data_IF_937611441627
#
_entry.id   IF_937611441627
#
_cell.length_a   1.000
_cell.length_b   1.000
_cell.length_c   1.000
_cell.angle_alpha   90.00
_cell.angle_beta   90.00
_cell.angle_gamma   90.00
#
_symmetry.space_group_name_H-M   'P 1'
#
loop_
_entity.id
_entity.type
_entity.pdbx_description
1 polymer ?
#
# COMPACT_ATOMS: atom_id res chain seq x y z
N UNK A 1 22.72 -15.19 -8.43
CA UNK A 1 21.61 -15.89 -9.00
C UNK A 1 20.60 -16.09 -7.35
N UNK A 2 19.56 -15.66 -7.05
CA UNK A 2 18.41 -16.20 -6.45
C UNK A 2 18.23 -17.31 -6.54
N UNK A 3 18.02 -18.22 -5.59
CA UNK A 3 17.98 -19.41 -5.40
C UNK A 3 16.33 -19.63 -6.23
N UNK A 4 15.62 -20.78 -7.00
CA UNK A 4 14.41 -20.93 -7.54
C UNK A 4 13.09 -21.31 -6.70
N UNK A 5 13.89 -22.01 -5.28
CA UNK A 5 12.90 -22.11 -4.32
C UNK A 5 11.92 -21.13 -3.75
N UNK A 6 13.32 -20.26 -3.31
CA UNK A 6 13.04 -19.65 -2.12
C UNK A 6 11.46 -18.52 -2.79
N UNK A 7 11.94 -18.23 -4.06
CA UNK A 7 10.55 -17.50 -4.72
C UNK A 7 9.39 -18.11 -4.96
N UNK A 8 9.30 -19.62 -4.57
CA UNK A 8 8.28 -20.22 -4.92
C UNK A 8 7.76 -20.47 -3.41
N UNK A 9 8.40 -20.99 -2.43
CA UNK A 9 7.63 -20.63 -1.07
C UNK A 9 7.16 -18.89 -0.81
N UNK A 10 7.80 -17.94 -1.10
CA UNK A 10 7.14 -16.66 -0.87
C UNK A 10 6.17 -16.78 -1.75
N UNK A 11 5.55 -17.00 -3.33
CA UNK A 11 4.47 -16.78 -3.91
C UNK A 11 3.94 -18.10 -3.10
N UNK A 12 3.79 -18.75 -2.34
CA UNK A 12 3.11 -20.06 -1.86
C UNK A 12 2.61 -18.94 -0.33
N UNK A 13 3.18 -18.94 0.28
CA UNK A 13 2.84 -17.38 1.60
C UNK A 13 1.84 -16.70 1.23
N UNK A 14 2.13 -16.25 -0.08
CA UNK A 14 1.44 -14.58 -0.31
C UNK A 14 0.05 -14.90 -0.94
N UNK A 15 -0.17 -16.57 -1.74
CA UNK A 15 -1.64 -17.37 -1.87
C UNK A 15 -1.98 -17.58 -0.48
N UNK A 16 -1.55 -18.15 0.01
CA UNK A 16 -1.80 -18.51 1.36
C UNK A 16 -2.41 -17.46 2.70
N UNK A 17 -1.73 -16.46 2.37
CA UNK A 17 -2.52 -15.05 3.24
C UNK A 17 -3.90 -14.63 2.81
N UNK A 18 -3.77 -14.91 1.18
CA UNK A 18 -4.49 -13.95 0.58
C UNK A 18 -5.59 -15.26 0.15
N UNK A 19 -5.78 -16.40 0.58
CA UNK A 19 -6.58 -17.20 0.77
C UNK A 19 -6.74 -18.53 -0.92
N UNK A 20 -5.60 -18.29 -1.24
CA UNK A 20 -6.23 -18.76 -2.62
C UNK A 20 -5.23 -19.48 -3.22
N UNK A 21 -4.32 -19.54 -1.77
CA UNK A 21 -3.43 -21.39 -2.41
C UNK A 21 -4.38 -22.65 -2.29
N UNK A 22 -3.88 -23.26 -3.41
CA UNK A 22 -4.40 -24.42 -3.98
C UNK A 22 -3.86 -25.50 -3.65
N UNK A 23 -4.55 -26.31 -2.46
CA UNK A 23 -4.46 -27.57 -1.64
C UNK A 23 -3.62 -28.33 -2.30
N UNK A 24 -4.35 -28.61 -3.66
CA UNK A 24 -3.83 -30.08 -4.21
C UNK A 24 -2.37 -29.31 -4.81
N UNK A 25 -1.67 -28.52 -4.84
CA UNK A 25 -0.22 -28.00 -5.92
C UNK A 25 0.61 -27.74 -5.05
N UNK A 26 -0.08 -27.72 -3.49
CA UNK A 26 1.04 -27.87 -2.08
C UNK A 26 2.13 -29.16 -2.01
N UNK A 27 1.56 -30.01 -2.21
CA UNK A 27 2.86 -31.42 -2.37
C UNK A 27 3.68 -31.32 -3.35
N UNK A 28 3.31 -30.70 -4.76
CA UNK A 28 4.35 -30.47 -5.80
C UNK A 28 5.30 -29.59 -5.38
N UNK A 29 5.16 -28.12 -5.14
CA UNK A 29 5.83 -27.21 -4.56
C UNK A 29 6.70 -27.76 -3.45
N UNK A 30 6.11 -27.94 -2.69
CA UNK A 30 7.16 -28.93 -1.33
C UNK A 30 8.30 -29.85 -2.10
N UNK A 31 7.50 -30.45 -3.16
CA UNK A 31 8.62 -31.79 -4.25
C UNK A 31 9.54 -30.96 -4.35
N UNK A 32 9.71 -29.90 -5.06
CA UNK A 32 10.51 -29.13 -6.06
C UNK A 32 11.55 -28.37 -4.69
N UNK A 33 10.86 -27.92 -3.44
CA UNK A 33 11.45 -27.42 -2.45
C UNK A 33 12.72 -28.47 -1.74
N UNK A 34 11.85 -29.43 -2.07
CA UNK A 34 13.14 -30.89 -1.39
C UNK A 34 14.34 -30.75 -2.11
N UNK A 35 13.82 -30.77 -3.53
CA UNK A 35 14.98 -31.23 -4.84
C UNK A 35 15.99 -29.88 -5.04
N UNK A 36 15.54 -28.39 -4.45
CA UNK A 36 16.27 -27.39 -4.23
C UNK A 36 17.41 -27.65 -2.79
N UNK A 37 16.94 -28.43 -1.77
CA UNK A 37 18.05 -28.72 -1.21
C UNK A 37 17.61 -27.97 0.28
N UNK A 38 15.74 -27.41 0.22
CA UNK A 38 15.54 -27.35 1.41
C UNK A 38 14.79 -28.24 2.32
N UNK A 39 15.24 -29.14 3.88
CA UNK A 39 14.60 -29.79 4.27
C UNK A 39 14.32 -29.48 5.58
N UNK A 40 13.09 -29.77 5.87
CA UNK A 40 12.07 -29.35 7.35
C UNK A 40 11.17 -30.15 7.28
N UNK A 41 10.85 -30.74 8.37
CA UNK A 41 9.79 -31.81 8.69
C UNK A 41 8.57 -31.67 8.31
N UNK A 42 8.60 -30.33 8.26
CA UNK A 42 6.57 -30.19 7.60
C UNK A 42 6.55 -30.14 6.33
N UNK A 43 7.75 -30.09 5.60
CA UNK A 43 8.26 -29.77 3.97
C UNK A 43 7.96 -31.46 3.55
N UNK A 44 8.78 -32.24 4.29
CA UNK A 44 8.93 -33.23 4.04
C UNK A 44 7.13 -33.93 4.25
N UNK A 45 6.34 -33.89 5.31
CA UNK A 45 5.18 -34.25 5.75
C UNK A 45 4.03 -33.87 4.14
N UNK A 46 4.61 -32.37 4.05
CA UNK A 46 3.36 -31.81 3.02
C UNK A 46 3.86 -32.20 1.59
N UNK A 47 5.33 -32.06 0.93
CA UNK A 47 5.54 -33.20 0.23
C UNK A 47 5.14 -34.80 -0.37
N UNK A 48 4.68 -35.27 0.69
CA UNK A 48 4.31 -36.93 0.94
C UNK A 48 2.86 -36.78 0.93
N UNK A 49 1.62 -36.05 0.91
CA UNK A 49 0.64 -35.73 1.07
C UNK A 49 -0.08 -35.91 -0.13
N UNK A 50 -1.22 -36.84 -0.14
CA UNK A 50 -1.66 -37.58 -1.51
C UNK A 50 -3.01 -36.68 -1.83
N UNK A 51 -3.75 -36.46 -2.75
CA UNK A 51 -4.80 -35.86 -3.06
C UNK A 51 -5.56 -36.06 -2.17
N UNK A 52 -6.23 -37.40 -1.31
CA UNK A 52 -7.14 -37.20 -0.12
C UNK A 52 -6.80 -36.76 1.03
N UNK A 53 -5.76 -36.09 1.48
CA UNK A 53 -5.10 -35.56 2.57
C UNK A 53 -4.91 -33.62 2.63
N UNK A 54 -5.20 -33.40 1.26
CA UNK A 54 -5.11 -32.06 1.69
C UNK A 54 -5.87 -31.03 2.63
N UNK A 55 -6.58 -31.42 3.31
CA UNK A 55 -7.54 -31.23 4.21
C UNK A 55 -6.29 -30.73 5.24
N UNK A 56 -4.73 -31.31 4.75
CA UNK A 56 -4.21 -31.57 6.23
C UNK A 56 -3.29 -30.04 5.94
N UNK A 57 -3.27 -29.46 4.83
CA UNK A 57 -2.03 -28.42 4.10
C UNK A 57 -3.12 -27.34 5.27
N UNK A 58 -3.74 -26.58 5.64
CA UNK A 58 -3.96 -25.77 6.21
C UNK A 58 -3.88 -26.15 7.94
N UNK A 59 -3.15 -26.96 8.24
CA UNK A 59 -2.48 -26.72 9.24
C UNK A 59 -1.33 -26.97 9.43
N UNK A 60 -0.60 -27.63 8.58
CA UNK A 60 1.06 -27.58 7.86
C UNK A 60 1.42 -26.78 7.35
N UNK A 61 0.94 -25.56 6.34
CA UNK A 61 1.28 -24.72 5.73
C UNK A 61 2.09 -23.62 6.55
N UNK A 62 1.26 -23.20 7.72
CA UNK A 62 1.65 -22.02 8.97
C UNK A 62 3.00 -22.82 9.79
N UNK A 63 3.28 -23.89 10.13
CA UNK A 63 4.49 -24.79 10.43
C UNK A 63 5.95 -24.48 9.55
N UNK A 64 5.65 -25.20 8.52
CA UNK A 64 6.21 -24.45 7.07
C UNK A 64 6.50 -23.11 7.35
N UNK A 65 6.24 -22.64 7.29
CA UNK A 65 6.69 -20.72 6.95
C UNK A 65 7.33 -20.84 8.67
N UNK A 66 6.82 -20.92 9.90
CA UNK A 66 7.58 -20.91 10.91
C UNK A 66 9.32 -21.41 11.10
N UNK A 67 8.94 -22.65 10.43
CA UNK A 67 10.11 -23.85 10.33
C UNK A 67 11.33 -23.21 9.18
N UNK A 68 10.98 -22.63 8.78
CA UNK A 68 11.25 -21.72 7.68
C UNK A 68 12.15 -20.23 7.90
N UNK A 69 12.02 -19.67 8.91
CA UNK A 69 11.71 -18.15 9.37
C UNK A 69 11.22 -17.69 8.37
N UNK A 70 10.27 -17.48 7.86
CA UNK A 70 9.45 -16.86 7.13
C UNK A 70 8.77 -15.92 8.23
N UNK A 71 9.43 -14.27 7.80
CA UNK A 71 8.27 -13.66 8.55
C UNK A 71 6.59 -13.78 7.80
N UNK A 72 5.84 -13.27 8.67
CA UNK A 72 4.48 -12.77 8.16
C UNK A 72 4.40 -11.65 6.94
N UNK A 73 4.13 -11.91 5.85
CA UNK A 73 3.89 -10.62 4.75
C UNK A 73 2.43 -10.16 5.70
N UNK A 74 1.85 -8.69 5.36
CA UNK A 74 0.78 -8.28 4.89
C UNK A 74 -0.14 -8.96 4.07
N UNK A 75 -1.00 -8.72 3.93
CA UNK A 75 -1.94 -8.62 3.00
C UNK A 75 -1.72 -8.15 1.44
N UNK A 76 -1.27 -6.90 1.67
CA UNK A 76 -1.00 -5.94 1.09
C UNK A 76 0.53 -6.31 0.30
N UNK A 77 1.70 -7.06 1.07
CA UNK A 77 3.14 -7.91 0.67
C UNK A 77 2.46 -8.49 -0.08
N UNK A 78 1.60 -9.37 0.43
CA UNK A 78 0.99 -10.65 -0.25
C UNK A 78 0.38 -10.32 -1.15
N UNK A 79 -0.78 -9.64 -1.72
CA UNK A 79 -0.75 -9.15 -3.06
C UNK A 79 0.02 -8.65 -4.19
N UNK A 80 1.25 -7.81 -3.36
CA UNK A 80 2.01 -6.99 -4.43
C UNK A 80 2.77 -8.40 -4.77
N UNK A 81 3.50 -9.59 -4.03
CA UNK A 81 4.15 -10.80 -4.76
C UNK A 81 3.37 -11.44 -5.50
N UNK A 82 2.01 -11.54 -5.39
CA UNK A 82 1.44 -12.17 -6.07
C UNK A 82 1.09 -11.70 -7.72
N UNK A 83 0.62 -10.61 -7.84
CA UNK A 83 1.13 -9.72 -8.66
C UNK A 83 2.15 -9.29 -9.78
N UNK A 84 3.41 -9.30 -9.05
CA UNK A 84 4.64 -9.39 -9.15
C UNK A 84 4.85 -11.14 -9.77
N UNK A 85 4.27 -12.19 -9.22
CA UNK A 85 4.48 -13.63 -9.97
C UNK A 85 3.56 -13.13 -11.14
N UNK A 86 2.55 -13.02 -11.25
CA UNK A 86 1.73 -12.62 -12.70
C UNK A 86 2.00 -12.00 -13.44
N UNK A 87 2.52 -10.46 -13.56
CA UNK A 87 4.04 -10.01 -14.40
C UNK A 87 4.87 -10.58 -14.80
N UNK A 88 5.30 -11.69 -13.98
CA UNK A 88 6.78 -12.91 -14.70
C UNK A 88 5.79 -13.19 -15.23
N UNK A 89 4.45 -13.97 -15.21
CA UNK A 89 4.07 -14.91 -16.32
C UNK A 89 3.46 -14.12 -17.69
N UNK A 90 3.34 -12.88 -17.66
CA UNK A 90 2.81 -12.23 -18.88
C UNK A 90 4.37 -11.85 -19.51
N UNK A 91 5.35 -12.02 -19.06
CA UNK A 91 6.67 -11.51 -19.67
C UNK A 91 7.31 -12.48 -20.10
N UNK A 92 6.88 -14.03 -19.41
CA UNK A 92 7.39 -15.51 -20.31
C UNK A 92 6.21 -15.75 -21.48
N UNK A 93 5.23 -15.26 -21.28
CA UNK A 93 3.88 -15.99 -22.15
C UNK A 93 3.50 -16.80 -21.30
N UNK A 94 3.26 -16.98 -20.44
CA UNK A 94 2.42 -18.21 -19.26
C UNK A 94 0.80 -17.86 -19.49
N UNK A 95 0.79 -16.46 -19.58
CA UNK A 95 -0.41 -15.74 -19.39
C UNK A 95 -0.81 -14.44 -20.16
N UNK A 96 -1.45 -14.02 -20.89
CA UNK A 96 -1.81 -13.48 -21.91
C UNK A 96 -1.76 -12.25 -21.15
N UNK A 97 -1.52 -10.69 -21.79
CA UNK A 97 -1.57 -9.59 -21.45
C UNK A 97 -2.51 -9.05 -20.71
N UNK A 98 -3.90 -9.33 -21.28
CA UNK A 98 -4.69 -9.13 -21.16
C UNK A 98 -5.50 -9.67 -19.78
N UNK A 99 -5.54 -11.00 -19.63
CA UNK A 99 -5.77 -11.81 -18.26
C UNK A 99 -4.85 -11.23 -17.50
N UNK A 100 -3.81 -11.25 -17.48
CA UNK A 100 -2.77 -11.22 -16.32
C UNK A 100 -2.88 -9.71 -16.14
N UNK A 101 -3.19 -8.17 -17.02
CA UNK A 101 -3.44 -7.13 -16.21
C UNK A 101 -4.73 -6.61 -15.73
N UNK A 102 -5.44 -7.79 -16.06
CA UNK A 102 -7.20 -8.10 -15.36
C UNK A 102 -6.93 -8.32 -14.00
N UNK A 103 -6.25 -9.32 -14.09
CA UNK A 103 -6.06 -10.09 -11.97
C UNK A 103 -4.90 -8.93 -11.79
N UNK A 104 -4.14 -8.39 -12.05
CA UNK A 104 -3.31 -7.62 -11.82
C UNK A 104 -3.85 -6.26 -10.78
N UNK A 105 -5.08 -6.06 -12.10
CA UNK A 105 -6.05 -4.36 -11.57
C UNK A 105 -6.71 -4.86 -10.33
N UNK A 106 -6.88 -5.89 -10.86
CA UNK A 106 -8.37 -6.62 -9.62
C UNK A 106 -7.46 -6.21 -7.94
N UNK A 107 -6.28 -7.02 -7.92
CA UNK A 107 -4.90 -6.24 -6.56
C UNK A 107 -5.15 -4.69 -6.19
N UNK A 108 -5.68 -4.26 -7.61
CA UNK A 108 -5.57 -2.31 -7.53
C UNK A 108 -6.46 -2.13 -6.32
N UNK A 109 -7.69 -2.72 -7.15
CA UNK A 109 -9.04 -2.66 -6.45
C UNK A 109 -9.41 -2.94 -5.58
N UNK A 110 -8.94 -4.17 -4.68
CA UNK A 110 -9.07 -4.52 -3.53
C UNK A 110 -8.10 -4.60 -2.23
N UNK A 111 -6.74 -3.82 -2.55
CA UNK A 111 -6.17 -3.32 -1.45
C UNK A 111 -5.98 -1.55 -1.97
N UNK A 112 -6.25 -0.93 -1.52
CA UNK A 112 -6.29 0.79 -1.76
C UNK A 112 -4.97 1.07 -1.67
N UNK A 113 -3.83 0.81 -1.18
CA UNK A 113 -2.52 1.08 -0.96
C UNK A 113 -1.81 0.93 -2.33
N UNK A 114 -2.50 -0.50 -2.77
CA UNK A 114 -1.92 -0.86 -4.18
C UNK A 114 -2.60 0.18 -5.14
N UNK A 115 -3.64 0.19 -5.23
CA UNK A 115 -4.12 1.24 -6.34
C UNK A 115 -3.17 2.29 -7.08
N UNK A 116 -2.97 2.63 -6.87
CA UNK A 116 -2.02 4.17 -7.83
C UNK A 116 -0.92 3.19 -8.72
N UNK A 117 -0.01 2.50 -7.91
CA UNK A 117 0.54 1.21 -8.44
C UNK A 117 -0.22 0.26 -9.92
N UNK A 118 -1.43 -0.38 -9.35
CA UNK A 118 -2.09 -1.35 -10.20
C UNK A 118 -3.26 -0.97 -11.04
N UNK A 119 -3.60 0.60 -10.56
CA UNK A 119 -5.15 0.72 -11.42
C UNK A 119 -4.29 1.36 -13.23
N UNK A 120 -3.20 1.22 -13.35
CA UNK A 120 -2.92 1.37 -14.78
C UNK A 120 -3.29 -0.13 -15.88
N UNK A 121 -3.46 -1.49 -14.67
CA UNK A 121 -3.88 -2.67 -15.57
C UNK A 121 -4.74 -2.64 -15.71
N UNK A 122 -5.64 -2.37 -14.49
CA UNK A 122 -7.20 -2.41 -15.36
C UNK A 122 -7.79 -1.48 -16.29
N UNK A 123 -6.90 0.27 -16.26
CA UNK A 123 -7.26 0.88 -17.35
C UNK A 123 -6.70 0.39 -18.66
N UNK A 124 -5.83 -0.24 -18.96
CA UNK A 124 -5.08 -0.98 -19.88
C UNK A 124 -6.07 -1.97 -20.31
N UNK A 125 -6.41 -3.07 -19.59
CA UNK A 125 -7.36 -4.24 -19.68
C UNK A 125 -9.05 -4.11 -20.47
N UNK A 126 -9.21 -2.54 -19.58
CA UNK A 126 -10.44 -1.90 -20.16
C UNK A 126 -10.83 -1.59 -21.41
N UNK A 127 -9.10 -0.70 -21.63
CA UNK A 127 -9.16 -0.35 -23.40
C UNK A 127 -8.97 -1.19 -24.42
N UNK A 128 -8.09 -2.54 -24.01
CA UNK A 128 -8.24 -3.93 -24.61
C UNK A 128 -9.53 -3.85 -24.95
N UNK A 129 -10.50 -4.71 -24.17
CA UNK A 129 -11.87 -5.02 -24.11
C UNK A 129 -12.74 -3.92 -25.22
N UNK A 130 -13.01 -2.88 -24.92
CA UNK A 130 -13.80 -1.52 -25.78
C UNK A 130 -12.56 -1.26 -27.15
N UNK A 131 -11.70 -1.32 -27.43
CA UNK A 131 -10.87 -0.78 -28.58
C UNK A 131 -10.28 -2.09 -29.24
N UNK A 132 -10.61 -3.21 -30.25
CA UNK A 132 -9.97 -4.40 -30.99
C UNK A 132 -9.52 -3.72 -31.63
N UNK A 133 -9.47 -2.56 -32.50
CA UNK A 133 -8.03 -2.19 -33.57
C UNK A 133 -6.65 -2.13 -32.76
N UNK A 134 -6.65 -1.38 -31.59
CA UNK A 134 -5.32 -1.29 -31.18
C UNK A 134 -4.79 -2.42 -30.17
N UNK A 135 -5.58 -3.50 -29.75
CA UNK A 135 -5.78 -4.20 -29.06
C UNK A 135 -4.12 -4.74 -28.75
N UNK A 136 -3.57 -4.97 -30.52
CA UNK A 136 -1.93 -5.04 -29.78
C UNK A 136 -1.05 -4.01 -29.30
N UNK A 137 -1.57 -2.69 -29.41
CA UNK A 137 -0.71 -1.41 -28.88
C UNK A 137 -0.92 -1.87 -27.00
N UNK A 138 -2.06 -1.95 -26.52
CA UNK A 138 -2.44 -2.23 -25.14
C UNK A 138 -1.64 -3.50 -24.78
N UNK A 139 -1.55 -4.45 -25.68
CA UNK A 139 -0.98 -5.68 -25.09
C UNK A 139 0.45 -5.36 -24.59
N UNK A 140 1.17 -4.73 -25.62
CA UNK A 140 2.66 -4.10 -25.85
C UNK A 140 2.60 -3.34 -24.43
N UNK A 141 2.26 -2.16 -24.21
CA UNK A 141 1.91 -1.10 -22.97
C UNK A 141 1.69 -2.17 -21.55
N UNK A 142 0.54 -3.37 -21.59
CA UNK A 142 0.96 -4.07 -20.99
C UNK A 142 2.36 -4.63 -20.17
N UNK A 143 2.47 -5.18 -21.05
CA UNK A 143 4.16 -5.72 -20.86
C UNK A 143 5.02 -4.46 -20.41
N UNK A 144 5.07 -3.40 -21.15
CA UNK A 144 6.11 -2.58 -20.66
C UNK A 144 5.48 -2.17 -18.85
N UNK A 145 4.44 -1.74 -18.39
CA UNK A 145 4.07 -2.21 -17.14
C UNK A 145 4.56 -2.81 -16.29
N UNK A 146 4.07 -4.31 -16.70
CA UNK A 146 4.28 -5.34 -16.07
C UNK A 146 6.22 -5.61 -15.88
N UNK A 147 6.64 -5.24 -16.84
CA UNK A 147 8.47 -4.69 -16.52
C UNK A 147 8.77 -3.40 -15.41
N UNK A 148 7.48 -2.57 -15.57
CA UNK A 148 7.82 -1.87 -14.18
C UNK A 148 7.78 -2.01 -13.02
N UNK A 149 6.35 -2.85 -13.00
CA UNK A 149 6.21 -3.61 -11.64
C UNK A 149 7.41 -4.51 -10.99
N UNK A 150 8.26 -4.98 -12.07
CA UNK A 150 8.85 -6.11 -11.69
C UNK A 150 10.31 -5.10 -11.24
N UNK A 151 10.68 -3.73 -12.09
CA UNK A 151 11.58 -3.20 -11.47
C UNK A 151 11.13 -1.97 -10.17
N UNK A 152 10.17 -2.14 -9.37
CA UNK A 152 9.27 -1.66 -8.51
C UNK A 152 8.73 -2.46 -7.03
N UNK A 153 9.42 -2.04 -6.08
CA UNK A 153 9.00 -2.55 -4.75
C UNK A 153 7.59 -2.61 -4.44
N UNK A 154 7.71 -3.49 -3.75
CA UNK A 154 6.07 -3.21 -2.83
C UNK A 154 5.95 -1.68 -2.43
N UNK A 155 4.54 -1.60 -2.18
CA UNK A 155 4.52 -0.33 -1.40
C UNK A 155 5.01 -0.41 0.41
N UNK A 156 5.76 0.80 1.00
CA UNK A 156 6.71 0.63 2.15
C UNK A 156 5.54 -0.15 3.33
N UNK A 157 5.76 -1.51 3.94
CA UNK A 157 5.09 -1.91 4.94
C UNK A 157 4.77 -0.60 6.20
N UNK A 158 3.11 -0.84 6.01
CA UNK A 158 2.86 0.25 7.76
C UNK A 158 3.99 0.38 8.52
N UNK A 159 4.64 1.46 8.96
CA UNK A 159 5.18 1.72 9.73
C UNK A 159 6.83 1.56 9.46
N UNK A 160 7.24 1.65 7.99
CA UNK A 160 8.51 1.54 7.31
C UNK A 160 8.86 2.91 6.81
N UNK A 161 9.06 4.04 7.14
CA UNK A 161 10.15 5.01 6.45
C UNK A 161 9.01 5.55 5.45
N UNK A 162 7.72 5.37 5.33
CA UNK A 162 6.92 5.98 4.32
C UNK A 162 7.53 7.49 4.12
N UNK A 163 6.93 8.00 2.54
CA UNK A 163 7.12 9.27 2.40
C UNK A 163 6.24 10.06 3.25
N UNK A 164 5.21 9.47 3.91
CA UNK A 164 4.65 10.24 5.37
C UNK A 164 5.92 10.60 6.34
N UNK A 165 6.44 9.06 7.08
CA UNK A 165 7.32 9.13 7.93
C UNK A 165 8.20 10.51 7.29
N UNK A 166 8.80 9.98 6.57
CA UNK A 166 9.73 11.52 6.27
C UNK A 166 9.03 12.59 5.84
N UNK A 167 7.59 13.31 5.57
CA UNK A 167 7.55 14.40 5.44
C UNK A 167 7.37 14.84 7.27
N UNK A 168 7.14 13.96 8.14
CA UNK A 168 6.76 14.33 9.37
C UNK A 168 7.91 14.86 9.63
N UNK A 169 8.89 13.76 9.79
CA UNK A 169 10.50 14.31 10.08
C UNK A 169 10.81 15.52 9.69
N UNK A 170 10.63 16.02 8.56
CA UNK A 170 10.92 17.26 8.25
C UNK A 170 10.33 18.21 8.49
N UNK A 171 8.89 17.99 8.72
CA UNK A 171 7.87 19.17 9.14
C UNK A 171 8.45 19.04 11.07
N UNK A 172 9.08 18.10 11.51
CA UNK A 172 9.24 18.18 12.59
C UNK A 172 11.08 18.97 13.21
N UNK A 173 11.27 18.83 11.76
CA UNK A 173 12.76 19.29 12.23
C UNK A 173 12.22 21.28 11.69
N UNK A 174 11.88 20.91 11.01
CA UNK A 174 10.84 22.69 10.73
C UNK A 174 10.46 23.38 12.04
N UNK A 175 10.31 22.62 12.78
CA UNK A 175 9.02 23.50 13.99
C UNK A 175 10.28 23.73 14.87
N UNK A 176 11.19 23.05 15.43
CA UNK A 176 12.56 23.54 16.13
C UNK A 176 13.03 24.58 15.12
N UNK A 177 13.46 24.84 13.75
CA UNK A 177 14.12 26.49 13.64
C UNK A 177 12.94 27.50 13.48
N UNK A 178 12.04 26.80 13.43
CA UNK A 178 10.96 28.38 13.73
C UNK A 178 9.62 27.50 13.45
N UNK A 179 8.15 27.87 13.78
CA UNK A 179 6.92 27.10 13.42
C UNK A 179 6.19 28.26 12.91
N UNK A 180 5.79 27.93 11.74
CA UNK A 180 4.25 28.92 11.09
C UNK A 180 3.47 28.83 11.56
N UNK A 181 2.58 30.09 11.82
CA UNK A 181 1.53 30.18 12.72
C UNK A 181 0.47 29.19 11.48
N UNK A 182 -0.13 28.35 12.11
CA UNK A 182 -0.98 27.14 11.26
C UNK A 182 -2.43 27.60 11.13
N UNK A 183 -2.61 28.54 12.20
CA UNK A 183 -3.95 28.97 12.04
C UNK A 183 -4.25 30.27 10.67
N UNK A 184 -3.30 30.91 10.71
CA UNK A 184 -3.19 31.87 9.42
C UNK A 184 -2.71 31.38 8.52
N UNK A 185 -2.06 30.49 8.54
CA UNK A 185 -1.40 29.40 7.09
C UNK A 185 -3.10 29.30 6.85
N UNK A 186 -3.37 28.10 7.35
CA UNK A 186 -4.95 27.75 6.88
C UNK A 186 -5.78 28.40 5.75
N UNK A 187 -6.33 29.97 6.41
CA UNK A 187 -6.82 31.26 5.88
C UNK A 187 -5.84 30.99 4.73
N UNK A 188 -4.69 31.45 4.39
CA UNK A 188 -3.72 31.32 2.89
C UNK A 188 -4.21 30.43 2.04
N UNK A 189 -4.39 29.04 2.66
CA UNK A 189 -4.44 27.84 1.73
C UNK A 189 -5.65 27.60 1.40
N UNK A 190 -6.84 28.13 2.21
CA UNK A 190 -8.29 28.15 2.07
C UNK A 190 -9.04 29.42 0.80
N UNK A 191 -8.00 30.25 0.74
CA UNK A 191 -7.98 31.46 -0.39
C UNK A 191 -7.21 30.90 -1.71
N UNK A 192 -6.95 29.90 -1.64
CA UNK A 192 -6.53 29.37 -3.01
C UNK A 192 -7.19 28.12 -3.36
N UNK A 193 -7.73 27.79 -2.32
CA UNK A 193 -8.53 26.37 -2.47
C UNK A 193 -10.56 26.97 -3.25
N UNK A 194 -10.73 26.48 -4.35
CA UNK A 194 -11.76 26.50 -5.08
C UNK A 194 -13.28 26.22 -3.88
N UNK A 195 -13.79 27.26 -3.93
CA UNK A 195 -14.99 27.36 -2.13
C UNK A 195 -14.31 26.73 -1.09
N UNK A 196 -13.12 26.94 -0.95
CA UNK A 196 -12.84 26.52 0.63
C UNK A 196 -13.36 27.19 1.98
N UNK A 197 -13.31 26.28 2.55
CA UNK A 197 -14.09 26.91 3.74
C UNK A 197 -13.72 25.45 5.09
N UNK A 198 -13.75 26.00 6.45
CA UNK A 198 -13.07 24.71 7.52
C UNK A 198 -14.43 23.65 7.53
N UNK A 199 -14.10 23.07 7.71
CA UNK A 199 -15.08 21.46 7.95
C UNK A 199 -15.84 21.67 9.44
N UNK A 200 -14.90 21.99 10.25
CA UNK A 200 -15.01 21.85 12.06
C UNK A 200 -14.13 22.92 12.53
N UNK A 201 -15.17 23.83 13.38
CA UNK A 201 -14.38 24.59 14.59
C UNK A 201 -14.14 24.11 15.88
N UNK A 202 -14.01 22.97 15.78
CA UNK A 202 -13.37 22.05 17.78
C UNK A 202 -12.14 22.91 17.61
N UNK A 203 -12.30 24.20 18.60
CA UNK A 203 -10.86 24.39 19.30
C UNK A 203 -10.48 23.73 20.44
N UNK A 204 -9.74 22.96 20.08
CA UNK A 204 -8.90 22.01 20.72
C UNK A 204 -8.61 21.07 20.03
N UNK A 205 -8.47 20.68 18.49
CA UNK A 205 -8.33 19.77 17.83
C UNK A 205 -7.21 19.87 17.36
N UNK A 206 -6.04 18.89 17.34
CA UNK A 206 -4.72 18.65 16.71
C UNK A 206 -4.68 19.34 15.05
N UNK A 207 -6.11 18.74 14.33
CA UNK A 207 -6.01 19.18 13.02
C UNK A 207 -7.40 20.04 12.28
N UNK A 208 -7.05 20.91 11.34
CA UNK A 208 -7.84 21.84 10.47
C UNK A 208 -8.33 21.03 9.45
N UNK A 209 -9.98 20.53 9.33
CA UNK A 209 -10.56 20.12 8.26
C UNK A 209 -10.49 21.17 7.35
N UNK A 210 -10.39 20.91 5.91
CA UNK A 210 -10.36 22.11 5.12
C UNK A 210 -11.05 20.98 3.93
N UNK A 211 -12.40 21.46 3.44
CA UNK A 211 -13.26 21.62 2.64
C UNK A 211 -13.11 22.42 1.01
N UNK A 212 -13.80 21.86 -0.04
CA UNK A 212 -13.97 22.10 -1.35
C UNK A 212 -15.68 21.90 -1.51
N UNK A 213 -16.46 22.64 -3.08
CA UNK A 213 -18.04 23.16 -3.06
C UNK A 213 -18.88 22.09 -2.73
N UNK A 214 -18.58 20.77 -2.24
CA UNK A 214 -19.72 19.64 -1.48
C UNK A 214 -19.25 19.38 -0.17
N UNK A 215 -19.06 20.14 0.89
CA UNK A 215 -18.44 19.83 2.03
C UNK A 215 -17.09 18.73 2.02
N UNK A 216 -17.06 18.54 0.81
CA UNK A 216 -15.72 17.00 0.35
C UNK A 216 -14.24 17.97 1.54
N UNK A 217 -13.76 17.05 2.38
CA UNK A 217 -12.37 17.24 2.71
C UNK A 217 -11.79 16.97 1.94
N UNK A 218 -10.95 18.00 1.95
CA UNK A 218 -9.67 18.19 0.47
C UNK A 218 -7.89 18.21 1.49
N UNK A 219 -8.49 19.03 2.34
CA UNK A 219 -6.68 19.07 3.11
C UNK A 219 -7.20 18.87 4.55
N UNK A 220 -6.17 18.28 5.01
CA UNK A 220 -5.96 18.56 6.99
C UNK A 220 -4.41 19.02 7.07
N UNK A 221 -4.63 19.94 7.91
CA UNK A 221 -3.52 20.60 8.46
C UNK A 221 -3.29 20.14 9.97
N UNK A 222 -2.26 19.71 9.82
CA UNK A 222 -1.93 19.90 11.86
C UNK A 222 -1.72 20.99 12.56
N UNK A 223 -2.22 20.96 13.62
CA UNK A 223 -2.31 23.09 14.14
C UNK A 223 -1.05 23.07 14.62
N UNK A 224 -0.20 22.16 15.02
CA UNK A 224 1.34 22.37 15.44
C UNK A 224 2.60 22.08 14.97
N UNK A 225 2.09 21.52 13.94
CA UNK A 225 3.60 20.67 13.04
C UNK A 225 3.30 21.47 11.68
N UNK A 226 4.28 21.95 10.70
CA UNK A 226 3.91 22.35 9.47
C UNK A 226 3.82 21.21 8.96
N UNK A 227 2.80 20.03 8.68
CA UNK A 227 2.50 19.13 7.85
C UNK A 227 0.86 19.36 7.56
N UNK A 228 0.50 18.62 6.82
CA UNK A 228 -0.97 18.41 5.90
C UNK A 228 -0.97 16.82 5.15
N UNK A 229 -2.50 16.76 4.77
CA UNK A 229 -3.03 15.55 3.96
C UNK A 229 -3.55 16.75 3.04
N UNK A 230 -3.43 15.86 1.83
CA UNK A 230 -4.18 16.70 0.64
C UNK A 230 -4.50 15.55 -0.42
N UNK A 231 -5.76 15.92 -1.06
CA UNK A 231 -6.45 15.55 -2.20
C UNK A 231 -5.25 15.75 -3.51
N UNK A 232 -4.88 14.67 -3.64
CA UNK A 232 -3.92 14.79 -5.20
C UNK A 232 -4.48 16.28 -6.75
N UNK A 233 -5.84 15.62 -6.52
CA UNK A 233 -6.41 17.06 -7.55
C UNK A 233 -6.56 18.34 -6.90
N UNK A 234 -6.17 18.86 -5.83
CA UNK A 234 -6.08 20.08 -4.77
C UNK A 234 -4.68 20.68 -5.24
N UNK A 235 -3.42 19.57 -5.02
CA UNK A 235 -2.11 20.24 -5.34
C UNK A 235 -1.72 21.56 -5.76
N UNK A 236 -1.96 21.53 -7.07
CA UNK A 236 -2.27 22.35 -8.13
C UNK A 236 -2.46 23.40 -7.92
N UNK A 237 -3.53 24.26 -6.67
CA UNK A 237 -3.81 25.37 -6.10
C UNK A 237 -3.13 26.16 -4.83
N UNK A 238 -2.68 24.84 -4.29
CA UNK A 238 -1.85 25.11 -2.91
C UNK A 238 -0.42 24.93 -2.73
N UNK A 239 0.15 24.54 -3.72
CA UNK A 239 1.42 23.54 -3.59
C UNK A 239 2.33 25.42 -3.51
N UNK A 240 2.15 26.27 -4.07
CA UNK A 240 3.15 27.49 -4.24
C UNK A 240 2.76 28.32 -2.69
N UNK A 241 1.66 27.99 -2.54
CA UNK A 241 1.52 28.87 -0.75
C UNK A 241 1.90 28.07 0.61
N UNK A 242 1.69 26.37 0.27
CA UNK A 242 2.35 25.98 1.05
C UNK A 242 3.89 25.85 0.93
N UNK A 243 4.23 25.55 0.08
CA UNK A 243 6.22 25.95 -0.16
C UNK A 243 6.74 26.69 0.56
N UNK A 244 5.83 28.62 0.32
CA UNK A 244 6.19 29.74 0.96
C UNK A 244 6.08 29.85 2.59
N UNK A 245 5.33 28.73 2.78
CA UNK A 245 4.81 28.19 4.41
C UNK A 245 5.91 27.56 5.01
N UNK A 246 6.61 26.89 4.16
CA UNK A 246 7.32 25.93 4.24
C UNK A 246 6.72 24.30 4.72
N UNK A 247 4.97 24.29 4.83
CA UNK A 247 4.18 23.05 4.93
C UNK A 247 4.62 21.73 3.99
N UNK A 248 4.63 21.05 4.29
CA UNK A 248 5.18 19.50 4.18
C UNK A 248 3.60 18.97 3.74
N UNK A 249 3.28 18.80 3.11
CA UNK A 249 1.91 17.66 2.41
C UNK A 249 1.98 16.41 1.63
N UNK A 250 1.45 15.74 2.27
CA UNK A 250 1.57 14.26 1.62
C UNK A 250 0.07 13.70 0.60
N UNK A 251 -0.19 13.21 0.25
CA UNK A 251 -0.90 13.43 -1.17
C UNK A 251 -2.19 11.06 -0.68
N UNK A 252 -3.11 11.92 -0.45
CA UNK A 252 -4.03 10.68 -0.17
C UNK A 252 -4.95 10.96 -0.86
N UNK A 253 -6.31 9.93 -1.00
CA UNK A 253 -7.14 9.81 -2.31
C UNK A 253 -8.10 10.89 -1.70
N UNK A 254 -8.43 9.89 -0.19
CA UNK A 254 -9.54 10.25 0.47
C UNK A 254 -9.05 10.45 1.76
N UNK A 255 -9.81 10.68 2.81
CA UNK A 255 -9.80 10.81 4.39
C UNK A 255 -10.38 9.22 4.85
N UNK A 256 -10.82 8.53 4.39
CA UNK A 256 -11.61 7.11 4.83
C UNK A 256 -10.57 5.88 4.23
N UNK A 257 -9.86 6.41 2.95
CA UNK A 257 -9.45 5.37 2.78
C UNK A 257 -7.70 4.99 3.40
N UNK A 258 -7.86 3.69 4.09
CA UNK A 258 -6.41 3.18 4.11
C UNK A 258 -5.48 3.04 3.13
N UNK A 259 -4.41 4.37 3.37
CA UNK A 259 -3.87 4.12 2.35
C UNK A 259 -2.01 5.15 3.04
N UNK A 260 -2.29 4.85 4.73
CA UNK A 260 -1.31 5.36 5.13
C UNK A 260 -0.24 4.44 5.71
N UNK A 261 0.73 4.43 5.67
CA UNK A 261 2.07 3.61 6.42
C UNK A 261 2.73 4.85 7.03
N UNK A 262 2.49 4.44 8.96
CA UNK A 262 3.10 5.87 9.76
C UNK A 262 3.52 4.72 10.74
N UNK A 263 4.69 5.07 11.32
CA UNK A 263 5.81 4.68 12.49
C UNK A 263 4.72 4.62 13.41
N UNK A 264 5.03 3.90 14.55
CA UNK A 264 4.84 4.35 15.74
C UNK A 264 5.53 5.65 15.74
N UNK A 265 7.01 5.93 16.07
CA UNK A 265 7.33 7.50 16.07
C UNK A 265 6.54 8.67 15.66
N UNK A 266 5.90 8.31 14.46
CA UNK A 266 5.50 9.40 13.56
C UNK A 266 4.42 9.70 14.07
N UNK A 267 3.75 8.91 14.38
CA UNK A 267 2.12 8.63 15.34
C UNK A 267 2.64 9.40 16.29
N UNK A 268 3.85 9.55 17.14
CA UNK A 268 3.96 9.60 18.90
C UNK A 268 4.37 11.03 18.41
N UNK A 269 4.91 11.43 17.33
CA UNK A 269 5.58 12.97 16.85
C UNK A 269 3.95 13.87 16.28
N UNK A 270 3.11 13.20 15.19
CA UNK A 270 1.92 13.62 15.34
C UNK A 270 1.02 13.99 16.75
N UNK A 271 1.14 12.83 17.91
CA UNK A 271 0.41 13.19 18.82
C UNK A 271 1.17 13.68 19.86
N UNK A 272 2.34 14.46 19.58
CA UNK A 272 3.06 15.20 20.50
C UNK A 272 3.48 14.49 21.67
N UNK A 273 3.33 13.23 21.78
CA UNK A 273 3.30 12.53 22.88
C UNK A 273 3.15 10.98 22.59
N UNK A 274 3.23 9.86 23.88
CA UNK A 274 3.87 8.57 23.17
C UNK A 274 1.81 7.88 23.08
N UNK A 275 1.76 7.16 22.17
CA UNK A 275 0.40 6.59 21.90
C UNK A 275 0.70 5.32 21.67
N UNK A 276 -0.39 4.81 23.02
CA UNK A 276 -0.29 3.08 23.21
C UNK A 276 -1.49 2.74 22.23
N UNK A 277 -0.74 1.85 21.02
CA UNK A 277 -1.71 1.47 20.10
C UNK A 277 -2.17 -0.36 20.65
N UNK A 278 -3.12 -0.79 20.46
CA UNK A 278 -3.97 -1.89 21.29
C UNK A 278 -3.23 -3.17 20.40
N UNK A 279 -2.73 -2.89 19.22
CA UNK A 279 -2.57 -3.39 17.85
C UNK A 279 -1.28 -3.75 16.99
N UNK A 280 -1.23 -4.41 16.17
CA UNK A 280 0.63 -3.97 15.15
C UNK A 280 -0.13 -3.11 14.20
N UNK A 281 1.18 -2.65 13.75
CA UNK A 281 0.79 -1.57 12.50
C UNK A 281 -0.04 -2.07 11.50
N UNK A 282 -0.84 -1.74 11.27
CA UNK A 282 -2.19 -1.32 9.70
C UNK A 282 -1.87 -0.50 9.33
N UNK A 283 -2.50 0.02 8.10
CA UNK A 283 -2.28 1.09 7.21
C UNK A 283 -3.69 2.20 8.03
N UNK A 284 -3.37 3.04 7.89
CA UNK A 284 -4.56 3.82 8.58
C UNK A 284 -5.35 5.18 7.52
N UNK A 285 -6.33 5.19 7.61
CA UNK A 285 -6.79 6.54 6.91
C UNK A 285 -6.28 7.46 7.83
N UNK A 286 -6.50 8.46 6.73
CA UNK A 286 -6.10 10.31 7.26
C UNK A 286 -7.19 10.58 8.50
N UNK A 287 -8.41 9.95 8.70
CA UNK A 287 -9.28 10.33 9.51
C UNK A 287 -8.57 9.25 10.75
N UNK A 288 -8.37 7.91 10.47
CA UNK A 288 -7.98 7.44 11.98
C UNK A 288 -6.21 8.06 12.50
N UNK A 289 -5.41 8.37 11.69
CA UNK A 289 -4.52 9.02 12.27
C UNK A 289 -4.46 10.50 13.16
N UNK A 290 -6.02 11.33 12.81
CA UNK A 290 -6.47 12.29 13.16
C UNK A 290 -6.90 12.27 14.47
N UNK A 291 -7.54 10.53 14.55
CA UNK A 291 -8.36 10.41 15.52
C UNK A 291 -7.57 9.71 16.80
N UNK A 292 -6.84 9.00 16.30
CA UNK A 292 -4.92 8.30 17.15
C UNK A 292 -4.57 9.70 17.93
N UNK A 293 -4.58 10.48 17.33
CA UNK A 293 -3.50 11.74 17.42
C UNK A 293 -3.94 13.28 18.13
N UNK A 294 -5.59 12.98 18.11
CA UNK A 294 -6.33 13.92 18.83
C UNK A 294 -6.47 13.50 20.20
N UNK A 295 -6.29 12.54 20.37
CA UNK A 295 -6.22 11.89 22.02
C UNK A 295 -5.16 12.57 22.89
#
# INVERSE_FOLDING_TARGET
>A
MKQPGHYSLRLLQAQWILGEARADLVPGICGDLLVDGYDTESLRVLASLTGAETERVADLLPRLFHEMDMGQPTGVQAAWCVAQSIARDIISGTVTPADGAWEIGHFGTTFDPLFPSLSIFIGLWSEWNDDVERRQQYESDIREEALRLLATGPPSEPGTGSEIDRLVQLAKQQTLAGRPNMPAAAERLIRKIPAGHILSENRGERWIAIGSHNDRQVLVLHTTLPFGFIRPEYRRYVDSVADELGIQLADIASADTRQLSVTPETLATLASGEIVRPGPIDWLSADQVRELTNR
#
